data_IF_893522476272
#
_entry.id   IF_893522476272
#
_cell.length_a   1.000
_cell.length_b   1.000
_cell.length_c   1.000
_cell.angle_alpha   90.00
_cell.angle_beta   90.00
_cell.angle_gamma   90.00
#
_symmetry.space_group_name_H-M   'P 1'
#
loop_
_entity.id
_entity.type
_entity.pdbx_description
1 polymer ?
#
# COMPACT_ATOMS: atom_id res chain seq x y z
N UNK A 1 10.53 30.96 -1.92
CA UNK A 1 11.17 30.88 -3.27
C UNK A 1 10.71 29.81 -4.54
N UNK A 2 9.74 30.29 -5.02
CA UNK A 2 9.61 29.65 -6.43
C UNK A 2 9.36 30.20 -7.32
N UNK A 3 10.55 29.68 -8.20
CA UNK A 3 10.79 29.89 -9.43
C UNK A 3 10.16 29.47 -10.97
N UNK A 4 9.23 29.76 -11.48
CA UNK A 4 8.61 29.99 -12.22
C UNK A 4 8.73 30.05 -13.41
N UNK A 5 9.31 28.47 -13.84
CA UNK A 5 9.71 27.92 -15.39
C UNK A 5 9.11 28.52 -16.46
N UNK A 6 9.61 29.50 -17.01
CA UNK A 6 9.38 30.10 -18.28
C UNK A 6 9.17 29.33 -19.57
N UNK A 7 8.12 28.92 -19.94
CA UNK A 7 8.39 28.19 -21.17
C UNK A 7 8.75 28.77 -22.95
N UNK A 8 9.57 28.69 -23.39
CA UNK A 8 10.31 29.03 -24.70
C UNK A 8 8.62 29.10 -25.75
N UNK A 9 8.44 30.31 -25.95
CA UNK A 9 7.45 30.74 -27.22
C UNK A 9 8.21 30.51 -27.91
N UNK A 10 7.55 29.39 -29.22
CA UNK A 10 7.78 29.55 -30.56
C UNK A 10 6.92 30.25 -31.59
N UNK A 11 7.39 31.06 -32.38
CA UNK A 11 7.73 31.89 -33.64
C UNK A 11 6.73 30.99 -34.39
N UNK A 12 4.97 31.04 -34.68
CA UNK A 12 4.74 30.67 -35.86
C UNK A 12 4.32 31.14 -36.37
N UNK A 13 4.63 31.96 -37.48
CA UNK A 13 5.03 32.90 -37.98
C UNK A 13 5.58 31.74 -39.67
N UNK A 14 5.12 30.61 -40.06
CA UNK A 14 5.26 30.05 -41.28
C UNK A 14 4.61 30.90 -42.25
N UNK A 15 5.63 31.80 -43.18
CA UNK A 15 4.84 31.99 -44.19
C UNK A 15 4.04 30.97 -45.56
N UNK A 16 3.07 31.31 -45.00
CA UNK A 16 1.94 30.19 -46.01
C UNK A 16 2.90 30.99 -47.57
N UNK A 17 3.65 30.68 -48.01
CA UNK A 17 3.75 30.58 -49.61
C UNK A 17 2.26 29.84 -50.07
N UNK A 18 1.94 30.78 -50.91
CA UNK A 18 0.66 29.79 -51.67
C UNK A 18 0.79 28.92 -52.40
N UNK A 19 0.63 27.76 -51.99
CA UNK A 19 1.00 26.68 -52.56
C UNK A 19 0.44 26.98 -54.15
N UNK A 20 1.53 25.95 -55.24
CA UNK A 20 1.66 26.57 -56.82
C UNK A 20 0.44 25.77 -57.25
N UNK A 21 -0.68 24.94 -56.44
CA UNK A 21 -1.76 24.88 -57.23
C UNK A 21 -2.66 25.91 -57.23
N UNK A 22 -2.61 26.92 -56.05
CA UNK A 22 -3.39 27.78 -56.10
C UNK A 22 -3.35 28.91 -57.21
N UNK A 23 -2.04 28.86 -57.57
CA UNK A 23 -1.52 30.03 -58.62
C UNK A 23 -1.54 29.51 -60.21
N UNK A 24 -1.92 28.08 -59.94
CA UNK A 24 -2.37 27.13 -61.36
C UNK A 24 -4.02 26.99 -61.32
N UNK A 25 -4.86 27.47 -60.65
CA UNK A 25 -6.04 27.48 -60.73
C UNK A 25 -6.28 28.92 -60.79
N UNK A 26 -5.28 29.99 -60.36
CA UNK A 26 -5.97 31.51 -60.91
C UNK A 26 -5.44 31.66 -62.22
N UNK A 27 -3.97 31.19 -62.78
CA UNK A 27 -4.12 31.06 -64.40
C UNK A 27 -5.03 30.35 -64.76
N UNK A 28 -5.46 29.15 -64.81
CA UNK A 28 -6.37 28.64 -65.62
C UNK A 28 -7.87 29.64 -66.05
N UNK A 29 -7.91 29.95 -64.60
CA UNK A 29 -9.53 30.59 -64.63
C UNK A 29 -9.20 32.20 -65.19
N UNK A 30 -7.94 32.84 -65.03
CA UNK A 30 -7.69 33.75 -66.25
C UNK A 30 -7.44 33.60 -67.49
N UNK A 31 -6.81 32.22 -67.88
CA UNK A 31 -7.02 31.99 -68.72
C UNK A 31 -8.53 31.74 -69.53
N UNK A 32 -9.12 30.63 -69.16
CA UNK A 32 -10.49 30.92 -69.01
C UNK A 32 -11.28 32.21 -69.44
N UNK A 33 -11.27 32.68 -68.63
CA UNK A 33 -11.81 34.03 -68.66
C UNK A 33 -11.11 35.23 -69.92
N UNK A 34 -10.08 34.75 -70.16
CA UNK A 34 -9.22 35.85 -71.47
C UNK A 34 -9.77 34.75 -72.36
N UNK A 35 -10.24 33.89 -73.12
CA UNK A 35 -10.56 32.71 -74.04
C UNK A 35 -12.33 33.30 -73.95
N UNK A 36 -12.53 33.83 -73.39
CA UNK A 36 -14.05 34.09 -73.08
C UNK A 36 -14.47 35.52 -73.97
N UNK A 37 -13.42 36.46 -73.16
CA UNK A 37 -13.54 38.11 -73.55
C UNK A 37 -12.95 37.83 -75.02
N UNK A 38 -12.06 37.35 -74.96
CA UNK A 38 -11.21 36.69 -76.61
C UNK A 38 -12.19 36.34 -77.73
N UNK A 39 -13.35 35.43 -77.64
CA UNK A 39 -14.27 35.52 -78.52
C UNK A 39 -15.40 36.29 -78.32
N UNK A 40 -15.50 37.16 -77.44
CA UNK A 40 -16.37 38.08 -77.47
C UNK A 40 -16.22 39.23 -78.53
N UNK A 41 -14.32 39.43 -78.42
CA UNK A 41 -14.17 40.35 -79.58
C UNK A 41 -13.60 40.09 -80.44
N UNK A 42 -13.88 38.87 -81.14
CA UNK A 42 -13.59 38.57 -82.70
C UNK A 42 -15.57 38.17 -83.36
N UNK A 43 -16.56 39.45 -82.94
CA UNK A 43 -17.86 38.96 -83.22
C UNK A 43 -17.73 39.45 -84.93
N UNK A 44 -16.93 38.43 -85.85
CA UNK A 44 -17.10 38.81 -87.13
C UNK A 44 -17.02 37.72 -88.15
N UNK A 45 -16.75 36.29 -87.53
CA UNK A 45 -16.60 35.30 -87.93
C UNK A 45 -17.71 34.23 -87.24
N UNK A 46 -18.18 33.61 -88.63
CA UNK A 46 -19.76 32.62 -88.14
C UNK A 46 -19.32 32.08 -87.35
N UNK A 47 -18.66 30.70 -87.76
CA UNK A 47 -18.39 29.72 -86.76
C UNK A 47 -17.48 29.38 -86.00
N UNK A 48 -15.91 30.54 -85.82
CA UNK A 48 -14.76 30.22 -84.74
C UNK A 48 -15.76 30.27 -83.17
N UNK A 49 -16.32 31.52 -83.12
CA UNK A 49 -16.73 31.81 -81.28
C UNK A 49 -17.49 30.63 -81.16
N UNK A 50 -18.38 29.67 -81.41
CA UNK A 50 -19.25 28.64 -80.81
C UNK A 50 -18.81 27.37 -80.12
N UNK A 51 -17.49 27.43 -80.80
CA UNK A 51 -16.25 26.33 -80.52
C UNK A 51 -15.67 26.67 -79.54
N UNK A 52 -15.00 27.94 -79.28
CA UNK A 52 -14.16 28.72 -78.32
C UNK A 52 -15.09 28.71 -76.96
N UNK A 53 -16.09 29.02 -77.30
CA UNK A 53 -16.98 29.55 -75.84
C UNK A 53 -17.47 27.92 -75.62
N UNK A 54 -17.50 26.98 -75.90
CA UNK A 54 -18.01 25.82 -75.34
C UNK A 54 -16.71 25.10 -75.16
N UNK A 55 -15.85 25.15 -75.36
CA UNK A 55 -14.08 24.55 -74.90
C UNK A 55 -14.02 25.42 -73.73
N UNK A 56 -14.29 26.99 -73.62
CA UNK A 56 -13.84 27.59 -72.39
C UNK A 56 -14.66 27.36 -71.57
N UNK A 57 -16.06 26.95 -71.43
CA UNK A 57 -16.78 26.85 -70.45
C UNK A 57 -16.80 25.05 -69.94
N UNK A 58 -16.39 24.51 -71.30
CA UNK A 58 -15.90 23.02 -70.46
C UNK A 58 -14.58 22.85 -70.23
N UNK A 59 -13.42 23.56 -70.17
CA UNK A 59 -12.59 23.78 -69.33
C UNK A 59 -12.68 24.78 -67.82
N UNK A 60 -13.65 25.67 -67.90
CA UNK A 60 -14.03 26.31 -66.68
C UNK A 60 -14.35 25.29 -65.79
N UNK A 61 -15.33 24.04 -65.80
CA UNK A 61 -15.92 23.02 -65.21
C UNK A 61 -15.02 21.98 -64.87
N UNK A 62 -14.45 21.48 -65.76
CA UNK A 62 -13.48 20.23 -65.69
C UNK A 62 -12.10 20.34 -64.86
N UNK A 63 -11.02 21.79 -65.08
CA UNK A 63 -10.15 22.17 -64.20
C UNK A 63 -10.00 22.23 -62.73
N UNK A 64 -11.50 22.74 -62.35
CA UNK A 64 -11.36 22.81 -60.91
C UNK A 64 -11.18 21.52 -60.07
N UNK A 65 -12.53 20.61 -60.72
CA UNK A 65 -13.20 18.94 -60.50
C UNK A 65 -11.61 18.05 -60.67
N UNK A 66 -10.84 18.30 -61.49
CA UNK A 66 -9.30 17.50 -61.53
C UNK A 66 -8.41 17.89 -60.39
N UNK A 67 -8.23 19.43 -60.47
CA UNK A 67 -7.67 20.24 -59.17
C UNK A 67 -7.64 19.19 -57.78
N UNK A 68 -8.78 19.82 -57.39
CA UNK A 68 -9.90 19.40 -56.14
C UNK A 68 -9.82 17.65 -55.88
N UNK A 69 -9.85 16.72 -57.04
CA UNK A 69 -9.35 15.49 -57.20
C UNK A 69 -8.28 15.34 -56.56
N UNK A 70 -7.10 15.45 -57.12
CA UNK A 70 -5.67 15.82 -57.16
C UNK A 70 -5.21 16.24 -55.64
N UNK A 71 -5.80 17.55 -55.27
CA UNK A 71 -5.46 17.85 -53.47
C UNK A 71 -6.55 16.90 -52.44
N UNK A 72 -7.28 16.56 -52.69
CA UNK A 72 -7.95 15.23 -52.16
C UNK A 72 -7.36 14.24 -51.76
N UNK A 73 -6.72 13.79 -53.22
CA UNK A 73 -5.49 12.29 -52.64
C UNK A 73 -4.57 12.54 -52.87
N UNK A 74 -3.98 13.58 -52.29
CA UNK A 74 -2.42 14.04 -52.23
C UNK A 74 -2.96 13.98 -50.25
N UNK A 75 -3.89 14.81 -50.02
CA UNK A 75 -3.97 14.78 -48.62
C UNK A 75 -4.85 13.46 -47.86
N UNK A 76 -5.35 12.47 -48.75
CA UNK A 76 -5.55 11.32 -48.04
C UNK A 76 -4.47 10.68 -48.14
N UNK A 77 -3.56 10.55 -48.90
CA UNK A 77 -2.13 10.01 -48.80
C UNK A 77 -1.45 10.66 -47.69
N UNK A 78 -1.27 11.72 -47.47
CA UNK A 78 -0.80 12.35 -46.43
C UNK A 78 -1.59 12.08 -44.96
N UNK A 79 -2.59 11.44 -44.88
CA UNK A 79 -3.34 11.20 -43.68
C UNK A 79 -3.24 9.64 -43.57
N UNK A 80 -2.77 8.53 -44.54
CA UNK A 80 -2.90 7.53 -44.30
C UNK A 80 -1.24 7.29 -43.78
N UNK A 81 -0.45 7.71 -44.69
CA UNK A 81 1.24 8.08 -43.99
C UNK A 81 1.26 8.39 -42.59
N UNK A 82 0.89 9.35 -41.92
CA UNK A 82 1.01 9.82 -40.92
C UNK A 82 0.53 8.43 -39.68
N UNK A 83 -0.96 8.36 -40.66
CA UNK A 83 -1.43 7.31 -39.36
C UNK A 83 -0.86 6.01 -39.22
N UNK A 84 -0.33 5.85 -40.33
CA UNK A 84 0.96 4.63 -40.31
C UNK A 84 1.95 4.53 -39.28
N UNK A 85 2.54 6.17 -39.57
CA UNK A 85 3.26 6.13 -38.72
C UNK A 85 3.49 6.16 -37.42
N UNK A 86 2.32 7.24 -36.95
CA UNK A 86 1.42 6.89 -35.41
C UNK A 86 1.39 5.68 -34.84
N UNK A 87 0.54 4.53 -35.84
CA UNK A 87 0.63 3.40 -35.69
C UNK A 87 2.07 2.48 -35.07
N UNK A 88 2.66 2.65 -36.11
CA UNK A 88 4.31 2.09 -35.71
C UNK A 88 4.74 2.38 -34.29
N UNK A 89 4.50 3.95 -34.31
CA UNK A 89 5.06 4.43 -33.17
C UNK A 89 4.13 4.12 -31.55
N UNK A 90 3.08 4.02 -31.50
CA UNK A 90 2.17 3.44 -30.77
C UNK A 90 2.58 1.94 -30.07
N UNK A 91 2.62 0.99 -31.38
CA UNK A 91 3.26 -0.15 -31.16
C UNK A 91 4.35 -0.56 -30.68
N UNK A 92 5.52 0.27 -31.21
CA UNK A 92 6.44 0.25 -30.75
C UNK A 92 6.33 1.39 -28.54
N UNK A 93 5.55 1.87 -28.28
CA UNK A 93 5.40 2.08 -26.98
C UNK A 93 4.55 1.27 -26.38
N UNK A 94 3.86 0.32 -26.64
CA UNK A 94 3.08 -0.75 -26.44
C UNK A 94 3.96 -2.28 -25.85
N UNK A 95 4.57 -2.11 -26.97
CA UNK A 95 5.86 -3.11 -26.46
C UNK A 95 6.80 -2.71 -25.56
N UNK A 96 7.47 -1.27 -25.19
CA UNK A 96 8.20 -0.62 -24.35
C UNK A 96 7.43 -0.60 -23.26
N UNK A 97 5.96 -0.43 -23.27
CA UNK A 97 5.11 -0.53 -21.58
C UNK A 97 5.09 -1.92 -21.03
N UNK A 98 5.06 -2.81 -22.14
CA UNK A 98 5.02 -4.48 -22.15
C UNK A 98 6.05 -4.70 -21.14
N UNK A 99 7.18 -4.38 -22.22
CA UNK A 99 8.52 -4.99 -21.10
C UNK A 99 8.86 -4.20 -19.66
N UNK A 100 8.49 -2.91 -19.90
CA UNK A 100 8.46 -2.19 -17.85
C UNK A 100 7.66 -2.75 -17.11
N UNK A 101 6.59 -3.08 -17.48
CA UNK A 101 5.65 -3.53 -16.73
C UNK A 101 5.89 -5.29 -16.12
N UNK A 102 6.50 -6.08 -17.22
CA UNK A 102 7.05 -7.45 -17.07
C UNK A 102 8.36 -7.36 -16.06
N UNK A 103 9.78 -6.07 -15.99
CA UNK A 103 9.82 -6.25 -15.35
C UNK A 103 9.55 -5.56 -14.13
N UNK A 104 8.93 -4.86 -13.92
CA UNK A 104 8.46 -4.08 -12.49
C UNK A 104 7.56 -5.18 -12.01
N UNK A 105 6.98 -6.45 -12.61
CA UNK A 105 6.09 -7.50 -12.02
C UNK A 105 7.29 -8.71 -11.41
N UNK A 106 8.49 -8.53 -12.21
CA UNK A 106 9.44 -9.47 -11.70
C UNK A 106 10.21 -9.14 -10.42
N UNK A 107 10.89 -7.66 -10.85
CA UNK A 107 11.23 -6.94 -9.54
C UNK A 107 10.45 -6.87 -8.00
N UNK A 108 8.91 -6.80 -8.13
CA UNK A 108 7.70 -6.69 -7.31
C UNK A 108 8.22 -7.98 -6.63
N UNK A 109 7.97 -9.37 -7.71
CA UNK A 109 7.26 -10.18 -7.13
C UNK A 109 8.74 -11.16 -6.14
N UNK A 110 10.48 -10.92 -6.61
CA UNK A 110 11.50 -11.40 -6.42
C UNK A 110 11.77 -10.25 -4.83
N UNK A 111 10.91 -8.78 -4.84
CA UNK A 111 11.42 -8.00 -3.80
C UNK A 111 10.32 -9.09 -2.61
N UNK A 112 8.90 -9.67 -2.79
CA UNK A 112 8.26 -9.85 -1.88
C UNK A 112 8.64 -11.66 -1.34
N UNK A 113 9.25 -11.94 -2.16
CA UNK A 113 9.53 -13.55 -2.04
C UNK A 113 10.90 -13.32 -1.17
N UNK A 114 11.55 -12.65 -1.21
CA UNK A 114 13.07 -11.93 -0.16
C UNK A 114 12.80 -11.36 0.84
N UNK A 115 11.78 -10.56 1.10
CA UNK A 115 10.82 -10.16 2.27
C UNK A 115 10.48 -11.61 3.03
N UNK A 116 9.12 -12.22 2.49
CA UNK A 116 8.62 -13.36 3.01
C UNK A 116 9.86 -14.53 3.44
N UNK A 117 11.15 -14.71 2.80
CA UNK A 117 12.06 -15.36 2.99
C UNK A 117 12.78 -14.65 4.60
N UNK A 118 13.28 -13.56 4.26
CA UNK A 118 13.86 -13.01 5.64
C UNK A 118 12.84 -13.13 6.49
N UNK A 119 11.97 -12.94 6.77
CA UNK A 119 10.78 -12.66 7.53
C UNK A 119 10.58 -14.33 8.16
N UNK A 120 10.56 -15.21 7.69
CA UNK A 120 10.69 -16.36 7.95
C UNK A 120 11.85 -17.25 8.37
N UNK A 121 13.52 -16.41 8.12
CA UNK A 121 14.52 -16.63 8.81
C UNK A 121 14.37 -15.85 10.43
N UNK A 122 13.51 -14.47 10.21
CA UNK A 122 13.50 -13.68 11.57
C UNK A 122 13.21 -14.59 12.27
N UNK A 123 11.93 -15.16 12.62
CA UNK A 123 10.76 -16.21 13.30
C UNK A 123 11.50 -17.66 13.80
N UNK A 124 12.13 -18.08 12.63
CA UNK A 124 12.83 -19.25 12.78
C UNK A 124 14.14 -18.98 13.86
N UNK A 125 15.08 -17.77 13.59
CA UNK A 125 15.56 -17.40 14.56
C UNK A 125 15.73 -17.04 16.03
N UNK A 126 14.26 -16.44 16.06
CA UNK A 126 13.53 -16.09 17.51
C UNK A 126 13.18 -17.19 17.99
N UNK A 127 12.54 -17.89 17.56
CA UNK A 127 11.77 -19.49 17.93
C UNK A 127 12.98 -20.14 18.54
N UNK A 128 14.20 -20.58 17.83
CA UNK A 128 15.47 -21.20 18.84
C UNK A 128 16.12 -20.76 19.79
N UNK A 129 16.07 -19.56 19.31
CA UNK A 129 16.80 -18.35 20.50
C UNK A 129 16.01 -17.07 20.98
N UNK A 130 15.11 -17.14 21.69
CA UNK A 130 14.36 -15.41 21.74
C UNK A 130 15.63 -14.54 22.58
N UNK A 131 16.61 -13.93 21.81
CA UNK A 131 17.31 -13.02 22.58
C UNK A 131 17.00 -11.60 22.11
N UNK A 132 17.06 -10.32 23.35
CA UNK A 132 16.44 -9.36 22.74
C UNK A 132 16.77 -8.37 21.18
N UNK A 133 17.62 -9.07 21.24
CA UNK A 133 18.00 -8.22 19.49
C UNK A 133 16.55 -8.95 18.41
N UNK A 134 16.80 -10.24 18.61
CA UNK A 134 15.58 -10.90 17.58
C UNK A 134 14.55 -10.50 18.00
N UNK A 135 14.06 -10.47 18.92
CA UNK A 135 12.44 -9.96 19.23
C UNK A 135 12.24 -8.86 18.80
N UNK A 136 13.39 -7.72 19.22
CA UNK A 136 12.88 -6.78 18.89
C UNK A 136 12.94 -6.22 17.15
N UNK A 137 13.70 -7.03 16.65
CA UNK A 137 13.75 -7.10 15.02
C UNK A 137 12.48 -7.38 14.36
N UNK A 138 11.90 -8.60 15.21
CA UNK A 138 10.87 -9.17 15.09
C UNK A 138 9.15 -8.60 15.07
N UNK A 139 9.27 -7.23 16.61
CA UNK A 139 8.41 -6.65 16.87
C UNK A 139 8.56 -5.49 15.96
N UNK A 140 9.52 -5.39 15.36
CA UNK A 140 9.77 -3.75 14.32
C UNK A 140 9.06 -4.17 13.49
N UNK A 141 9.42 -5.42 12.68
CA UNK A 141 8.64 -6.35 11.27
C UNK A 141 7.25 -6.05 11.55
N UNK A 142 6.67 -6.34 12.49
CA UNK A 142 5.18 -6.72 13.11
C UNK A 142 4.54 -5.95 13.28
N UNK A 143 5.46 -4.64 13.32
CA UNK A 143 5.06 -3.23 14.20
C UNK A 143 4.90 -2.20 12.52
N UNK A 144 6.08 -2.95 11.88
CA UNK A 144 5.61 -2.07 10.39
C UNK A 144 4.53 -3.05 9.74
N UNK A 145 4.38 -3.52 9.89
CA UNK A 145 3.03 -4.13 9.52
C UNK A 145 1.48 -4.21 9.51
N UNK A 146 1.92 -3.52 10.76
CA UNK A 146 0.35 -2.77 11.64
C UNK A 146 -0.17 -4.36 12.22
N UNK A 147 0.53 -5.82 12.87
CA UNK A 147 0.23 -6.94 13.08
C UNK A 147 0.08 -7.16 14.25
N UNK A 148 0.72 -6.02 15.34
CA UNK A 148 0.73 -6.15 16.41
C UNK A 148 0.27 -4.47 17.13
N UNK A 149 -0.44 -4.65 18.18
CA UNK A 149 -0.64 -3.17 19.26
C UNK A 149 0.47 -2.34 18.61
N UNK A 150 0.33 -0.76 19.09
CA UNK A 150 1.41 0.10 19.19
C UNK A 150 2.00 -0.48 20.73
N UNK A 151 1.11 -0.61 21.39
CA UNK A 151 2.03 -1.23 22.77
C UNK A 151 2.39 -2.68 22.91
N UNK A 152 2.79 -2.84 21.60
CA UNK A 152 3.64 -4.36 21.71
C UNK A 152 2.79 -5.53 22.08
N UNK A 153 3.04 -6.91 21.76
CA UNK A 153 2.40 -8.08 22.08
C UNK A 153 2.56 -8.82 23.95
N UNK A 154 1.48 -9.57 24.59
CA UNK A 154 1.80 -9.34 25.75
C UNK A 154 1.44 -11.25 25.85
N UNK A 155 1.36 -11.92 27.11
CA UNK A 155 1.34 -13.17 27.39
C UNK A 155 0.94 -13.43 28.61
N UNK A 156 0.02 -14.48 28.99
CA UNK A 156 -0.38 -14.67 30.61
C UNK A 156 0.68 -15.31 31.60
N UNK A 157 1.11 -15.09 32.53
CA UNK A 157 2.21 -15.88 33.01
C UNK A 157 1.55 -17.03 33.57
N UNK A 158 1.58 -18.31 33.68
CA UNK A 158 1.02 -19.37 34.31
C UNK A 158 0.62 -19.71 35.67
N UNK A 159 -0.28 -19.62 35.90
CA UNK A 159 -0.92 -19.69 37.57
C UNK A 159 -1.10 -18.04 38.75
N UNK A 160 -0.96 -17.32 37.67
CA UNK A 160 -0.41 -15.87 37.83
C UNK A 160 -2.14 -15.17 37.40
N UNK A 161 -2.39 -14.05 37.81
CA UNK A 161 -3.47 -12.91 37.75
C UNK A 161 -2.15 -11.97 36.31
N UNK A 162 -1.21 -12.38 36.59
CA UNK A 162 -0.41 -11.21 35.62
C UNK A 162 0.03 -11.77 33.80
N UNK A 163 0.09 -10.47 33.28
CA UNK A 163 0.96 -10.88 31.98
C UNK A 163 2.07 -10.25 31.88
N UNK A 164 2.88 -10.80 30.71
CA UNK A 164 4.42 -10.41 30.72
C UNK A 164 4.16 -9.60 29.04
N UNK A 165 3.72 -8.54 28.85
CA UNK A 165 4.28 -7.50 27.84
C UNK A 165 5.61 -7.61 27.17
N UNK A 166 5.89 -7.06 25.82
CA UNK A 166 7.11 -7.06 25.32
C UNK A 166 6.56 -5.75 24.30
N UNK A 167 7.25 -4.95 24.33
CA UNK A 167 6.83 -3.47 23.67
C UNK A 167 8.53 -2.94 23.35
N UNK A 168 8.84 -1.90 22.08
CA UNK A 168 9.91 -1.18 21.71
C UNK A 168 9.26 -0.08 22.19
N UNK A 169 10.46 0.69 22.82
CA UNK A 169 10.34 2.55 23.49
C UNK A 169 11.53 2.66 22.75
N UNK A 170 10.98 3.94 22.02
CA UNK A 170 11.98 4.66 21.68
C UNK A 170 13.02 5.33 23.07
N UNK A 171 14.42 5.08 22.99
CA UNK A 171 14.75 5.94 24.47
C UNK A 171 15.33 7.42 23.75
N UNK A 172 14.30 7.91 23.70
CA UNK A 172 15.36 9.81 23.69
C UNK A 172 16.06 9.89 24.61
N UNK A 173 17.43 9.56 24.50
CA UNK A 173 18.86 10.35 25.08
C UNK A 173 18.75 11.40 24.91
N UNK A 174 18.63 12.60 26.37
CA UNK A 174 18.46 13.59 26.60
C UNK A 174 19.42 14.28 25.81
N UNK A 175 20.35 14.06 25.32
CA UNK A 175 21.74 14.45 25.07
C UNK A 175 22.27 14.20 23.73
N UNK A 176 22.02 13.17 22.46
CA UNK A 176 22.07 12.65 21.37
C UNK A 176 21.59 13.68 20.32
N UNK A 177 22.70 15.12 20.45
CA UNK A 177 22.30 15.81 19.39
C UNK A 177 22.83 15.45 17.87
N UNK A 178 22.80 14.41 17.59
CA UNK A 178 23.13 13.70 16.11
C UNK A 178 22.19 13.43 15.26
N UNK A 179 21.45 14.48 14.53
CA UNK A 179 20.78 13.94 13.43
C UNK A 179 21.20 12.82 12.64
N UNK A 180 20.63 11.98 13.11
CA UNK A 180 21.32 10.51 11.95
C UNK A 180 21.37 8.93 12.29
N UNK A 181 21.89 9.48 13.58
CA UNK A 181 21.97 8.57 14.51
C UNK A 181 20.35 7.40 14.88
N UNK A 182 19.94 6.94 14.45
CA UNK A 182 18.42 6.21 14.76
C UNK A 182 17.84 6.36 15.75
N UNK A 183 17.30 6.52 16.64
CA UNK A 183 16.77 6.23 17.88
C UNK A 183 16.72 4.96 18.04
N UNK A 184 17.84 4.73 19.46
CA UNK A 184 17.98 3.23 20.18
C UNK A 184 16.85 2.76 20.69
N UNK A 185 16.34 1.89 19.77
CA UNK A 185 15.10 1.17 20.23
C UNK A 185 15.16 0.48 21.30
N UNK A 186 15.30 -0.11 22.65
CA UNK A 186 15.16 -0.42 23.28
C UNK A 186 14.03 -1.62 23.85
N UNK A 187 14.07 -2.63 23.85
CA UNK A 187 12.92 -3.82 24.10
C UNK A 187 12.54 -3.65 25.92
N UNK A 188 11.01 -2.87 26.28
CA UNK A 188 11.32 -3.14 27.06
C UNK A 188 10.61 -4.57 27.90
N UNK A 189 10.50 -5.09 28.57
CA UNK A 189 9.52 -5.81 29.47
C UNK A 189 8.61 -5.69 30.45
N UNK A 190 7.51 -5.81 30.20
CA UNK A 190 6.67 -5.13 31.35
C UNK A 190 5.60 -6.22 31.97
N UNK A 191 5.51 -5.96 33.34
CA UNK A 191 4.64 -6.98 33.88
C UNK A 191 3.02 -6.20 34.24
N UNK A 192 2.12 -6.69 33.45
CA UNK A 192 0.92 -6.00 33.79
C UNK A 192 -0.29 -6.74 34.47
N UNK A 193 -0.92 -5.95 34.96
CA UNK A 193 -2.58 -6.87 35.45
C UNK A 193 -3.24 -7.55 34.57
N UNK A 194 -4.54 -7.78 34.69
CA UNK A 194 -5.38 -8.42 33.46
C UNK A 194 -5.85 -6.60 32.49
N UNK A 195 -5.69 -5.79 33.28
CA UNK A 195 -6.44 -4.45 32.46
C UNK A 195 -5.10 -3.79 31.61
N UNK A 196 -3.98 -4.06 31.56
CA UNK A 196 -2.74 -3.94 30.87
C UNK A 196 -1.92 -2.64 32.04
N UNK A 197 -2.52 -2.37 32.75
CA UNK A 197 -2.02 -1.31 33.88
C UNK A 197 -0.56 -2.28 34.19
N UNK A 198 0.96 -1.12 34.05
CA UNK A 198 1.63 -1.40 34.60
C UNK A 198 2.13 -1.98 35.90
N UNK A 199 2.67 -3.48 36.04
CA UNK A 199 2.67 -3.46 37.67
C UNK A 199 4.47 -3.08 37.81
N UNK A 200 5.00 -3.55 36.99
CA UNK A 200 6.59 -3.63 37.01
C UNK A 200 7.15 -3.43 35.75
N UNK A 201 8.63 -3.08 35.28
CA UNK A 201 8.98 -2.88 34.50
C UNK A 201 10.65 -2.75 34.54
N UNK A 202 11.28 -3.23 33.39
CA UNK A 202 12.89 -2.84 33.04
C UNK A 202 12.40 -2.82 31.92
N UNK A 203 13.58 -2.92 31.05
CA UNK A 203 14.62 -2.31 29.92
C UNK A 203 15.33 -3.94 29.56
N UNK A 204 15.13 -4.13 28.73
CA UNK A 204 16.08 -5.41 28.27
C UNK A 204 17.31 -5.13 27.45
N UNK A 205 18.28 -5.21 28.18
CA UNK A 205 19.75 -4.56 27.18
C UNK A 205 19.76 -5.89 26.19
N UNK A 206 20.75 -5.24 24.73
CA UNK A 206 20.47 -5.71 23.79
C UNK A 206 21.77 -7.68 24.22
N UNK A 207 22.73 -7.45 24.92
CA UNK A 207 23.68 -8.78 24.91
C UNK A 207 23.63 -9.38 26.37
N UNK A 208 22.44 -9.12 27.18
CA UNK A 208 21.43 -9.65 28.20
C UNK A 208 20.68 -10.90 27.88
N UNK A 209 21.36 -11.67 28.83
CA UNK A 209 19.77 -13.28 28.86
C UNK A 209 18.65 -12.57 29.54
N UNK A 210 17.43 -13.27 28.53
CA UNK A 210 16.57 -13.54 29.21
C UNK A 210 15.91 -13.60 30.63
N UNK A 211 16.84 -14.43 31.07
CA UNK A 211 16.94 -14.82 32.83
C UNK A 211 17.65 -14.13 33.35
N UNK A 212 18.38 -13.25 32.75
CA UNK A 212 18.46 -11.97 33.79
C UNK A 212 17.58 -10.90 33.61
N UNK A 213 17.29 -10.44 32.78
CA UNK A 213 16.17 -9.99 32.61
C UNK A 213 15.48 -9.77 33.12
N UNK A 214 14.50 -11.41 33.18
CA UNK A 214 13.38 -11.68 34.26
C UNK A 214 13.72 -11.50 35.57
N UNK A 215 14.71 -11.90 36.07
CA UNK A 215 15.79 -11.71 37.50
C UNK A 215 15.36 -10.47 38.16
N UNK A 216 15.71 -9.71 36.94
CA UNK A 216 15.44 -7.50 37.34
C UNK A 216 14.13 -7.62 37.73
N UNK A 217 13.23 -8.08 37.05
CA UNK A 217 12.06 -7.36 36.83
C UNK A 217 11.21 -8.03 37.85
N UNK A 218 11.82 -9.36 38.50
CA UNK A 218 11.15 -9.95 39.80
C UNK A 218 11.54 -8.86 41.05
N UNK A 219 13.14 -9.25 41.09
CA UNK A 219 13.62 -8.08 42.01
C UNK A 219 12.81 -6.35 42.04
N UNK A 220 12.43 -6.01 41.07
CA UNK A 220 11.79 -4.59 40.92
C UNK A 220 10.73 -4.71 41.50
N UNK A 221 9.87 -5.55 41.36
CA UNK A 221 8.22 -6.03 42.00
C UNK A 221 8.53 -6.51 43.58
N UNK A 222 8.96 -6.78 44.15
CA UNK A 222 9.55 -7.54 45.80
C UNK A 222 9.79 -6.47 46.41
N UNK A 223 10.44 -5.28 45.91
CA UNK A 223 10.98 -3.74 46.23
C UNK A 223 9.55 -2.66 46.41
N UNK A 224 8.37 -3.25 45.32
CA UNK A 224 7.13 -2.35 45.59
C UNK A 224 6.14 -2.80 45.96
N UNK A 225 6.15 -3.90 46.04
CA UNK A 225 4.67 -4.51 46.84
C UNK A 225 4.84 -5.90 47.79
N UNK A 226 5.60 -5.24 48.97
CA UNK A 226 5.53 -6.41 49.99
C UNK A 226 4.45 -7.15 50.11
N UNK A 227 4.41 -8.73 50.27
CA UNK A 227 3.43 -9.31 50.91
C UNK A 227 1.74 -10.04 50.27
N UNK A 228 2.72 -9.17 48.91
CA UNK A 228 1.49 -10.21 47.73
C UNK A 228 1.42 -11.70 47.65
N UNK A 229 0.42 -12.61 47.82
CA UNK A 229 0.37 -14.00 47.37
C UNK A 229 0.91 -14.15 45.72
N UNK A 230 0.52 -13.21 44.85
CA UNK A 230 0.36 -13.17 43.50
C UNK A 230 2.38 -13.09 43.25
N UNK A 231 3.29 -12.65 44.19
CA UNK A 231 4.29 -12.34 44.03
C UNK A 231 5.08 -13.63 43.96
N UNK A 232 4.55 -14.91 44.48
CA UNK A 232 5.54 -16.45 44.29
C UNK A 232 5.17 -16.60 42.93
N UNK A 233 3.91 -16.59 42.67
CA UNK A 233 3.86 -17.21 41.55
C UNK A 233 4.15 -17.02 39.92
N UNK A 234 3.81 -15.52 40.26
CA UNK A 234 5.11 -14.92 38.64
C UNK A 234 6.21 -14.64 38.68
N UNK A 235 7.15 -15.32 40.35
CA UNK A 235 8.41 -15.46 40.58
C UNK A 235 8.82 -16.97 39.85
N UNK A 236 8.09 -17.82 40.12
CA UNK A 236 8.23 -18.77 39.44
C UNK A 236 7.76 -18.92 37.81
N UNK A 237 6.71 -18.42 37.27
CA UNK A 237 6.12 -18.46 36.10
C UNK A 237 7.87 -17.52 35.20
N UNK A 238 8.66 -16.69 35.80
CA UNK A 238 9.43 -16.41 34.93
C UNK A 238 10.59 -16.60 34.91
N UNK A 239 10.58 -17.95 35.94
CA UNK A 239 11.67 -18.76 35.79
C UNK A 239 11.52 -19.60 34.64
N UNK A 240 10.41 -19.74 34.04
CA UNK A 240 10.77 -20.68 32.34
C UNK A 240 10.40 -18.90 31.74
N UNK A 241 11.29 -18.18 31.62
CA UNK A 241 10.99 -17.16 30.57
C UNK A 241 11.32 -17.89 29.44
N UNK A 242 11.80 -18.55 28.76
CA UNK A 242 12.28 -19.32 27.57
C UNK A 242 10.97 -19.86 27.05
N UNK A 243 9.95 -20.44 27.91
CA UNK A 243 8.44 -21.33 27.32
C UNK A 243 7.98 -19.58 27.44
N UNK A 244 7.97 -18.55 27.83
CA UNK A 244 7.25 -17.48 28.20
C UNK A 244 7.30 -16.87 26.78
N UNK A 245 8.68 -16.61 26.27
CA UNK A 245 9.58 -16.26 25.01
C UNK A 245 8.74 -16.97 23.66
N UNK A 246 8.59 -18.10 23.79
CA UNK A 246 7.86 -19.05 22.55
C UNK A 246 6.68 -18.69 22.19
N UNK A 247 6.18 -18.87 23.71
CA UNK A 247 4.39 -18.26 23.26
C UNK A 247 3.97 -16.91 23.01
N UNK A 248 4.95 -15.92 23.16
CA UNK A 248 5.30 -14.33 22.24
C UNK A 248 5.35 -14.30 21.08
N UNK A 249 6.99 -15.22 20.68
CA UNK A 249 7.07 -15.29 19.15
C UNK A 249 6.29 -16.24 18.46
N UNK A 250 5.17 -17.03 19.04
CA UNK A 250 4.10 -17.58 18.32
C UNK A 250 2.91 -16.67 18.09
N UNK A 251 2.86 -15.90 19.18
CA UNK A 251 1.85 -15.18 19.12
C UNK A 251 2.01 -14.02 17.63
N UNK A 252 3.80 -13.20 17.54
CA UNK A 252 3.75 -12.64 16.43
C UNK A 252 4.00 -13.84 15.37
N UNK A 253 4.31 -14.90 15.43
CA UNK A 253 4.12 -15.17 13.82
C UNK A 253 2.56 -15.23 13.32
N UNK A 254 1.80 -15.54 14.47
CA UNK A 254 0.35 -15.83 14.16
C UNK A 254 -0.39 -14.22 13.34
N UNK A 255 -0.07 -13.21 14.28
CA UNK A 255 -0.19 -11.60 13.93
C UNK A 255 0.27 -11.51 12.54
N UNK A 256 1.56 -12.51 12.41
CA UNK A 256 2.35 -11.53 11.06
C UNK A 256 1.83 -12.15 10.03
N UNK A 257 1.33 -13.91 10.15
CA UNK A 257 0.34 -14.96 8.99
C UNK A 257 -0.94 -13.80 9.03
N UNK A 258 -1.44 -13.42 9.95
CA UNK A 258 -2.91 -13.01 9.70
C UNK A 258 -2.87 -12.16 8.84
N UNK A 259 -1.70 -10.88 9.10
CA UNK A 259 -1.72 -9.67 8.64
C UNK A 259 -1.30 -9.67 7.08
N UNK A 260 -0.20 -10.89 6.81
CA UNK A 260 0.27 -10.93 5.30
C UNK A 260 -0.67 -12.12 4.48
N UNK A 261 -1.68 -12.41 5.01
CA UNK A 261 -2.59 -12.88 4.07
C UNK A 261 -2.36 -14.78 4.25
N UNK A 262 -1.36 -15.05 5.12
CA UNK A 262 -1.03 -16.71 5.23
C UNK A 262 -2.03 -17.27 6.40
N UNK A 263 -2.86 -16.66 7.41
CA UNK A 263 -3.25 -17.18 7.83
C UNK A 263 -4.83 -17.16 7.13
N UNK A 264 -5.58 -17.87 8.45
CA UNK A 264 -7.32 -17.98 7.48
C UNK A 264 -7.98 -16.73 7.43
N UNK A 265 -7.65 -15.69 8.26
CA UNK A 265 -8.33 -14.62 8.18
C UNK A 265 -6.95 -13.32 9.07
N UNK A 266 -7.30 -12.15 8.29
CA UNK A 266 -6.97 -11.19 8.69
C UNK A 266 -7.58 -10.69 11.03
N UNK A 267 -6.70 -10.64 11.71
CA UNK A 267 -7.05 -10.10 13.32
C UNK A 267 -6.87 -9.16 13.66
N UNK A 268 -6.36 -8.17 12.57
CA UNK A 268 -6.51 -6.94 12.95
C UNK A 268 -4.67 -6.78 13.95
N UNK A 269 -4.69 -5.84 14.37
CA UNK A 269 -3.86 -5.54 15.28
C UNK A 269 -3.54 -6.34 16.31
N UNK A 270 -2.87 -7.39 17.01
CA UNK A 270 -3.04 -8.19 17.71
C UNK A 270 -2.52 -7.82 19.11
N UNK A 271 -3.00 -8.09 20.16
CA UNK A 271 -2.39 -7.76 22.07
C UNK A 271 -2.03 -9.38 22.16
N UNK A 272 -2.66 -10.07 22.47
CA UNK A 272 -2.46 -11.54 22.54
C UNK A 272 -3.61 -12.56 22.18
N UNK A 273 -3.14 -13.71 22.57
CA UNK A 273 -3.68 -15.15 22.42
C UNK A 273 -3.92 -15.95 23.44
N UNK A 274 -5.16 -15.47 23.83
CA UNK A 274 -5.47 -16.00 25.51
C UNK A 274 -5.30 -17.36 25.09
N UNK A 275 -5.96 -18.30 24.30
CA UNK A 275 -5.97 -19.93 23.99
C UNK A 275 -5.57 -19.83 22.68
N UNK A 276 -6.23 -21.11 21.90
CA UNK A 276 -6.42 -21.41 20.35
C UNK A 276 -7.29 -20.94 19.81
N UNK A 277 -8.55 -20.87 20.46
CA UNK A 277 -9.63 -20.52 19.96
C UNK A 277 -9.46 -18.86 20.02
N UNK A 278 -9.17 -18.29 20.62
CA UNK A 278 -9.25 -16.98 20.98
C UNK A 278 -8.16 -16.15 20.22
N UNK A 279 -8.55 -14.52 19.97
CA UNK A 279 -7.47 -13.78 19.48
C UNK A 279 -8.11 -12.37 20.05
N UNK A 280 -7.06 -11.66 21.16
CA UNK A 280 -7.05 -10.15 21.38
C UNK A 280 -6.56 -9.36 20.74
N UNK A 281 -7.40 -8.54 19.82
CA UNK A 281 -6.78 -7.32 18.98
C UNK A 281 -7.27 -6.02 19.60
N UNK A 282 -6.66 -5.16 18.93
CA UNK A 282 -7.03 -3.63 19.18
C UNK A 282 -8.36 -2.78 19.06
N UNK A 283 -8.79 -3.36 18.09
CA UNK A 283 -10.23 -3.79 17.09
C UNK A 283 -11.59 -4.65 17.90
N UNK A 284 -10.87 -5.56 18.92
CA UNK A 284 -11.46 -6.07 19.62
C UNK A 284 -11.41 -8.07 19.57
N UNK A 285 -12.37 -9.06 19.95
CA UNK A 285 -12.48 -10.01 20.07
C UNK A 285 -12.31 -11.01 18.83
N UNK A 286 -11.37 -11.98 18.51
CA UNK A 286 -11.49 -12.87 17.03
C UNK A 286 -11.75 -14.24 17.66
N UNK A 287 -12.40 -15.05 16.93
CA UNK A 287 -12.19 -16.34 16.86
C UNK A 287 -10.96 -16.57 15.84
N UNK A 288 -10.66 -17.43 15.81
CA UNK A 288 -9.25 -18.04 14.84
C UNK A 288 -9.92 -18.87 14.24
N UNK A 289 -10.61 -19.23 14.18
CA UNK A 289 -11.20 -20.81 13.89
C UNK A 289 -12.26 -20.59 12.56
N UNK A 290 -12.88 -19.52 12.89
CA UNK A 290 -14.28 -18.82 12.28
C UNK A 290 -14.23 -17.31 12.01
N UNK A 291 -14.48 -16.99 10.80
CA UNK A 291 -15.05 -15.52 10.57
C UNK A 291 -16.40 -15.22 11.89
N UNK A 292 -15.71 -15.24 12.86
CA UNK A 292 -16.09 -14.22 13.86
C UNK A 292 -15.65 -13.47 14.53
N UNK A 293 -16.15 -12.41 14.89
CA UNK A 293 -15.75 -10.82 15.21
C UNK A 293 -16.37 -10.09 16.49
N UNK A 294 -16.08 -9.67 17.79
CA UNK A 294 -16.63 -9.20 18.26
C UNK A 294 -16.23 -7.77 18.41
N UNK A 295 -16.20 -6.70 17.79
CA UNK A 295 -15.83 -4.91 17.60
C UNK A 295 -15.78 -4.93 19.52
N UNK A 296 -14.68 -3.93 19.41
CA UNK A 296 -14.45 -3.15 20.62
C UNK A 296 -15.69 -2.68 21.30
N UNK A 297 -16.39 -1.74 20.39
CA UNK A 297 -17.38 -1.45 20.67
C UNK A 297 -18.68 -1.99 21.26
N UNK A 298 -18.93 -2.91 20.47
CA UNK A 298 -19.87 -4.01 20.42
C UNK A 298 -19.61 -4.97 21.86
N UNK A 299 -18.14 -5.07 22.40
CA UNK A 299 -17.63 -5.44 23.15
C UNK A 299 -18.13 -5.08 24.98
N UNK A 300 -18.03 -3.90 24.58
CA UNK A 300 -18.03 -2.71 25.80
C UNK A 300 -19.47 -2.07 25.98
N UNK A 301 -20.21 -2.32 24.79
CA UNK A 301 -21.73 -2.13 24.84
C UNK A 301 -22.69 -2.71 25.80
N UNK A 302 -23.22 -2.39 27.06
CA UNK A 302 -23.15 -3.11 27.99
C UNK A 302 -24.77 -3.46 27.65
N UNK A 303 -25.69 -3.09 26.47
CA UNK A 303 -26.53 -3.34 26.19
C UNK A 303 -26.63 -4.59 25.25
N UNK A 304 -25.96 -4.71 24.69
CA UNK A 304 -25.94 -5.92 23.87
C UNK A 304 -24.95 -7.19 24.59
N UNK A 305 -25.51 -8.63 25.32
CA UNK A 305 -25.48 -9.10 25.47
C UNK A 305 -24.43 -10.35 24.45
N UNK A 306 -23.79 -9.89 24.26
CA UNK A 306 -22.47 -10.72 23.39
C UNK A 306 -21.82 -11.67 24.10
N UNK A 307 -21.54 -11.82 24.81
CA UNK A 307 -21.66 -13.12 26.10
C UNK A 307 -21.98 -13.91 25.62
N UNK A 308 -23.81 -13.98 26.00
CA UNK A 308 -25.11 -15.11 25.50
C UNK A 308 -24.79 -15.28 24.77
N UNK A 309 -24.65 -14.41 23.79
CA UNK A 309 -25.18 -14.66 22.29
C UNK A 309 -23.64 -15.59 21.88
N UNK A 310 -22.57 -15.24 21.88
CA UNK A 310 -21.25 -16.40 21.64
C UNK A 310 -21.53 -17.60 22.50
N UNK A 311 -21.93 -17.50 23.76
CA UNK A 311 -22.51 -19.44 24.11
C UNK A 311 -23.34 -20.13 23.49
N UNK A 312 -24.16 -19.57 23.02
CA UNK A 312 -25.28 -20.32 22.06
C UNK A 312 -24.84 -20.85 21.31
N UNK A 313 -23.46 -20.35 20.65
CA UNK A 313 -23.05 -21.41 19.36
C UNK A 313 -22.44 -22.38 19.83
N UNK A 314 -22.66 -23.31 18.99
CA UNK A 314 -22.28 -24.93 19.45
C UNK A 314 -20.63 -25.54 19.52
N UNK A 315 -19.92 -24.02 18.65
CA UNK A 315 -18.69 -24.56 18.36
C UNK A 315 -17.78 -23.73 19.57
N UNK A 316 -18.08 -23.42 20.42
CA UNK A 316 -17.75 -22.33 21.02
C UNK A 316 -16.97 -22.83 22.10
N UNK A 317 -16.03 -23.20 22.67
CA UNK A 317 -15.62 -23.51 24.03
C UNK A 317 -16.14 -22.52 24.81
N UNK A 318 -16.81 -22.85 25.93
CA UNK A 318 -16.48 -22.10 27.30
C UNK A 318 -16.17 -21.37 27.66
N UNK A 319 -14.77 -22.26 28.48
CA UNK A 319 -14.11 -21.51 29.14
C UNK A 319 -12.95 -20.59 28.48
N UNK A 320 -12.61 -21.30 27.16
CA UNK A 320 -11.79 -20.56 26.55
C UNK A 320 -12.36 -19.19 26.36
N UNK A 321 -13.73 -19.19 25.69
CA UNK A 321 -14.49 -17.62 24.93
C UNK A 321 -14.45 -17.13 26.82
N UNK A 322 -15.31 -17.45 27.68
CA UNK A 322 -15.14 -16.74 28.78
C UNK A 322 -14.00 -15.95 29.55
N UNK A 323 -13.18 -17.03 29.22
CA UNK A 323 -11.56 -16.18 29.80
C UNK A 323 -10.96 -15.27 29.01
N UNK A 324 -10.98 -15.55 27.36
CA UNK A 324 -10.63 -14.46 26.58
C UNK A 324 -11.65 -13.28 26.37
N UNK A 325 -12.86 -13.52 26.95
CA UNK A 325 -14.04 -12.50 26.91
C UNK A 325 -13.57 -11.78 27.75
N UNK A 326 -13.34 -11.69 29.52
CA UNK A 326 -12.93 -11.40 30.43
C UNK A 326 -11.88 -10.58 30.13
N UNK A 327 -10.91 -11.09 29.56
CA UNK A 327 -9.43 -10.72 29.26
C UNK A 327 -9.39 -9.50 28.58
N UNK A 328 -10.02 -9.93 27.29
CA UNK A 328 -10.61 -8.66 26.15
C UNK A 328 -11.46 -7.26 27.02
N UNK A 329 -12.42 -7.52 27.72
CA UNK A 329 -12.81 -6.94 28.40
C UNK A 329 -12.28 -5.92 29.32
N UNK A 330 -11.47 -6.76 30.37
CA UNK A 330 -10.63 -5.49 31.19
C UNK A 330 -9.47 -5.20 30.23
N UNK A 331 -8.81 -5.15 29.28
CA UNK A 331 -7.73 -4.76 28.48
C UNK A 331 -8.72 -3.45 27.69
N UNK A 332 -9.18 -3.49 26.95
CA UNK A 332 -9.98 -2.83 26.16
C UNK A 332 -11.22 -1.80 27.03
N UNK A 333 -11.44 -1.89 27.94
CA UNK A 333 -11.58 -0.63 28.86
C UNK A 333 -11.13 0.35 29.34
N UNK A 334 -9.62 -0.21 29.63
CA UNK A 334 -8.56 0.41 30.08
C UNK A 334 -7.70 1.14 29.08
N UNK A 335 -7.78 1.07 27.98
CA UNK A 335 -7.78 1.74 26.88
C UNK A 335 -8.65 2.88 26.51
N UNK A 336 -9.64 2.60 26.87
CA UNK A 336 -10.68 4.04 26.36
C UNK A 336 -10.52 4.92 27.08
N UNK A 337 -10.14 5.38 28.48
CA UNK A 337 -9.84 5.72 29.40
C UNK A 337 -8.91 6.88 29.39
N UNK A 338 -7.81 7.22 28.06
CA UNK A 338 -6.77 7.82 28.26
C UNK A 338 -6.68 8.46 27.06
#
# INVERSE_FOLDING_TARGET
MTDRGRLPGRPWASTLRPPKDIALLTLATLGGLALVVWGWLMQGDEYTPGLLLQFGSSLVLIVPLLVLGRVLERRLQSTQDALSSDLADIQAQMRATRARLDTLGETSRNGLLDRHRRRELLLHDAERAPTAERLAALLREAAGLQAVDDGGVRTRLPDSDLWLRLDLRRTTAPNSAQPGRGADETLYMTLEDRGGAPVSGTAWARDEEASAAARRLTARRTGTVPGTASAGTAAAALRDIDGLLRLLVTTLRTAIAARTGQGQQDLGRLIELPNEQWAISADGLWCRQRYFHIRTEQLLDSRQDWRRYALAKPWVGREHFLDAYRTAHALLSGSASQ
#
